data_IF_418634562585
#
_entry.id   IF_418634562585
#
_cell.length_a   1.000
_cell.length_b   1.000
_cell.length_c   1.000
_cell.angle_alpha   90.00
_cell.angle_beta   90.00
_cell.angle_gamma   90.00
#
_symmetry.space_group_name_H-M   'P 1'
#
loop_
_entity.id
_entity.type
_entity.pdbx_description
1 polymer ?
#
# COMPACT_ATOMS: atom_id res chain seq x y z
N UNK A 1 2.53 -16.24 34.03
CA UNK A 1 2.67 -14.63 33.38
C UNK A 1 1.99 -13.94 34.09
N UNK A 2 2.14 -12.73 34.70
CA UNK A 2 1.39 -11.99 35.54
C UNK A 2 0.37 -10.80 34.36
N UNK A 3 -0.37 -9.84 35.31
CA UNK A 3 -1.45 -9.16 34.49
C UNK A 3 -0.49 -8.20 33.59
N UNK A 4 0.73 -8.12 34.77
CA UNK A 4 1.23 -6.57 34.09
C UNK A 4 2.36 -7.21 32.88
N UNK A 5 2.60 -8.22 32.33
CA UNK A 5 3.31 -9.20 31.43
C UNK A 5 2.12 -8.82 30.18
N UNK A 6 0.87 -9.16 30.29
CA UNK A 6 0.25 -8.95 29.19
C UNK A 6 0.02 -7.33 29.02
N UNK A 7 -0.29 -6.27 29.76
CA UNK A 7 -0.28 -5.56 29.32
C UNK A 7 0.93 -4.91 28.86
N UNK A 8 2.09 -5.31 29.13
CA UNK A 8 3.36 -4.93 28.18
C UNK A 8 3.66 -5.95 26.91
N UNK A 9 2.53 -6.63 26.37
CA UNK A 9 2.55 -7.51 25.57
C UNK A 9 1.57 -6.85 24.21
N UNK A 10 0.66 -6.62 25.01
CA UNK A 10 -0.75 -5.62 23.98
C UNK A 10 -0.28 -4.37 24.12
N UNK A 11 0.49 -3.60 24.53
CA UNK A 11 0.82 -2.10 24.86
C UNK A 11 2.21 -2.41 23.20
N UNK A 12 3.03 -3.43 23.35
CA UNK A 12 3.98 -3.46 22.37
C UNK A 12 3.40 -3.95 20.92
N UNK A 13 2.45 -4.81 20.77
CA UNK A 13 1.95 -4.92 20.19
C UNK A 13 1.10 -4.45 19.25
N UNK A 14 0.12 -3.52 19.95
CA UNK A 14 -0.38 -2.59 19.36
C UNK A 14 0.20 -1.15 18.70
N UNK A 15 1.45 -0.42 19.30
CA UNK A 15 2.62 0.17 19.07
C UNK A 15 2.79 -0.78 17.89
N UNK A 16 3.51 -1.58 17.56
CA UNK A 16 3.62 -2.19 16.09
C UNK A 16 2.82 -2.43 15.31
N UNK A 17 1.33 -2.58 15.51
CA UNK A 17 0.12 -3.04 14.65
C UNK A 17 -0.09 -1.86 13.64
N UNK A 18 0.28 -0.44 14.38
CA UNK A 18 -0.83 1.00 14.11
C UNK A 18 0.20 1.49 12.98
N UNK A 19 1.64 1.04 13.19
CA UNK A 19 2.51 1.65 12.24
C UNK A 19 2.24 0.93 10.86
N UNK A 20 2.47 -0.45 10.44
CA UNK A 20 2.40 -1.40 9.70
C UNK A 20 0.95 -0.96 9.13
N UNK A 21 -0.31 -1.11 9.98
CA UNK A 21 -1.30 -0.95 9.28
C UNK A 21 -1.72 0.10 8.32
N UNK A 22 -0.84 1.51 9.16
CA UNK A 22 -0.95 2.50 8.59
C UNK A 22 0.02 2.59 6.96
N UNK A 23 0.62 1.83 6.87
CA UNK A 23 1.86 2.01 5.87
C UNK A 23 1.02 0.68 4.61
N UNK A 24 -0.07 -0.66 5.35
CA UNK A 24 -0.79 -1.05 4.35
C UNK A 24 -1.92 -0.14 3.80
N UNK A 25 -2.35 0.74 4.63
CA UNK A 25 -3.63 1.10 4.17
C UNK A 25 -3.09 2.65 3.14
N UNK A 26 -2.10 3.34 3.12
CA UNK A 26 -1.46 3.83 1.88
C UNK A 26 -0.99 3.32 0.79
N UNK A 27 -0.70 2.13 1.34
CA UNK A 27 -1.04 1.31 -0.48
C UNK A 27 -1.79 1.29 -0.85
N UNK A 28 -2.58 0.33 -0.16
CA UNK A 28 -3.97 0.64 -0.74
C UNK A 28 -4.56 1.41 -1.27
N UNK A 29 -4.52 2.39 -0.84
CA UNK A 29 -5.14 3.71 -0.87
C UNK A 29 -4.49 3.75 -2.45
N UNK A 30 -3.19 4.49 -2.37
CA UNK A 30 -2.54 4.47 -3.54
C UNK A 30 -3.19 3.69 -5.01
N UNK A 31 -3.15 2.40 -4.64
CA UNK A 31 -3.40 1.26 -5.57
C UNK A 31 -5.28 1.44 -6.05
N UNK A 32 -5.84 1.49 -5.17
CA UNK A 32 -7.00 2.02 -5.60
C UNK A 32 -7.53 3.14 -6.26
N UNK A 33 -6.24 4.31 -6.07
CA UNK A 33 -6.48 5.64 -6.32
C UNK A 33 -6.24 6.16 -8.10
N UNK A 34 -4.88 5.30 -8.31
CA UNK A 34 -4.52 4.73 -9.55
C UNK A 34 -5.23 3.77 -10.26
N UNK A 35 -5.85 2.99 -9.72
CA UNK A 35 -7.34 2.08 -10.86
C UNK A 35 -8.45 2.67 -10.92
N UNK A 36 -8.58 3.75 -10.28
CA UNK A 36 -10.01 4.72 -10.63
C UNK A 36 -9.15 6.08 -11.94
N UNK A 37 -7.82 6.19 -11.12
CA UNK A 37 -7.46 7.31 -12.20
C UNK A 37 -7.43 6.81 -13.89
N UNK A 38 -6.71 5.51 -13.86
CA UNK A 38 -7.15 4.79 -15.26
C UNK A 38 -8.10 4.52 -15.80
N UNK A 39 -9.31 4.39 -15.42
CA UNK A 39 -10.39 4.74 -15.53
C UNK A 39 -11.17 5.91 -16.03
N UNK A 40 -10.82 7.06 -15.34
CA UNK A 40 -10.76 8.41 -15.74
C UNK A 40 -10.24 8.62 -16.81
N UNK A 41 -8.67 8.43 -17.19
CA UNK A 41 -7.30 8.50 -18.11
C UNK A 41 -7.76 8.01 -19.46
N UNK A 42 -9.07 6.92 -19.02
CA UNK A 42 -8.93 6.42 -20.18
C UNK A 42 -9.86 6.46 -21.57
N UNK A 43 -10.66 7.46 -21.20
CA UNK A 43 -11.33 8.24 -22.44
C UNK A 43 -12.69 7.72 -23.77
N UNK A 44 -13.07 6.33 -22.17
CA UNK A 44 -13.64 5.76 -23.28
C UNK A 44 -13.18 4.43 -24.59
N UNK A 45 -11.75 4.18 -24.62
CA UNK A 45 -10.84 3.86 -24.93
C UNK A 45 -11.29 2.39 -24.92
N UNK A 46 -11.78 1.27 -26.32
CA UNK A 46 -12.28 0.04 -26.58
C UNK A 46 -11.16 -0.90 -25.10
N UNK A 47 -11.71 -1.78 -24.66
CA UNK A 47 -10.86 -2.71 -23.37
C UNK A 47 -10.09 -1.59 -22.41
N UNK A 48 -10.44 -0.85 -21.62
CA UNK A 48 -9.83 0.01 -20.87
C UNK A 48 -9.55 -0.98 -19.19
N UNK A 49 -10.06 -1.93 -19.47
CA UNK A 49 -9.99 -2.76 -17.84
C UNK A 49 -8.32 -3.51 -18.54
N UNK A 50 -8.38 -3.86 -19.48
CA UNK A 50 -6.65 -4.20 -20.02
C UNK A 50 -5.79 -3.11 -19.49
N UNK A 51 -5.85 -1.72 -19.54
CA UNK A 51 -5.22 -0.19 -19.91
C UNK A 51 -5.46 -0.28 -17.74
N UNK A 52 -6.47 -1.26 -17.34
CA UNK A 52 -6.59 -0.56 -15.84
C UNK A 52 -5.94 -1.56 -15.16
N UNK A 53 -5.33 -2.79 -15.73
CA UNK A 53 -4.93 -3.91 -14.95
C UNK A 53 -3.36 -3.66 -15.31
N UNK A 54 -2.99 -3.16 -16.45
CA UNK A 54 -1.80 -3.06 -16.63
C UNK A 54 -1.28 -1.73 -16.09
N UNK A 55 -1.80 -0.84 -15.50
CA UNK A 55 -1.68 0.31 -14.36
C UNK A 55 -1.64 0.11 -12.91
N UNK A 56 -2.38 -0.51 -12.77
CA UNK A 56 -1.88 -1.68 -11.43
C UNK A 56 -0.62 -2.41 -11.30
N UNK A 57 -0.27 -3.10 -12.20
CA UNK A 57 0.81 -3.48 -12.06
C UNK A 57 1.91 -2.12 -12.40
N UNK A 58 1.85 -1.59 -12.67
CA UNK A 58 2.64 -0.20 -12.78
C UNK A 58 2.52 0.33 -11.57
N UNK A 59 1.89 0.71 -10.38
CA UNK A 59 1.72 1.19 -9.53
C UNK A 59 2.53 -0.02 -8.29
N UNK A 60 2.26 -1.01 -8.57
CA UNK A 60 3.00 -2.12 -7.88
C UNK A 60 4.60 -1.49 -7.83
N UNK A 61 5.05 -2.03 -9.53
CA UNK A 61 6.34 -1.89 -9.51
C UNK A 61 6.87 -0.33 -8.85
N UNK A 62 6.50 0.56 -9.36
CA UNK A 62 6.58 2.14 -8.80
C UNK A 62 6.90 2.16 -7.72
N UNK A 63 5.80 1.35 -6.89
CA UNK A 63 6.27 1.64 -4.98
C UNK A 63 7.55 0.66 -4.28
N UNK A 64 7.81 -0.73 -5.47
CA UNK A 64 8.75 -1.25 -5.20
C UNK A 64 10.07 -0.83 -4.83
N UNK A 65 9.82 0.31 -6.36
CA UNK A 65 11.30 0.36 -7.02
C UNK A 65 11.20 1.58 -6.22
N UNK A 66 11.16 2.22 -5.81
CA UNK A 66 10.72 3.40 -4.72
C UNK A 66 11.07 3.24 -3.32
N UNK A 67 10.30 2.14 -2.53
CA UNK A 67 11.03 1.70 -1.27
C UNK A 67 12.43 1.66 -1.49
N UNK A 68 12.92 0.76 -2.30
CA UNK A 68 13.92 -0.01 -2.64
C UNK A 68 15.26 0.98 -2.53
N UNK A 69 14.64 2.03 -3.91
CA UNK A 69 15.73 2.82 -4.17
C UNK A 69 15.80 3.98 -2.77
N UNK A 70 14.65 3.95 -1.66
CA UNK A 70 15.18 4.85 -0.70
C UNK A 70 15.30 4.02 0.53
N UNK A 71 15.59 2.73 0.44
CA UNK A 71 16.32 1.53 0.86
C UNK A 71 18.07 1.60 1.34
N UNK A 72 18.33 1.90 -0.49
CA UNK A 72 19.68 1.81 -0.73
C UNK A 72 19.79 3.43 -0.85
N UNK A 73 19.48 4.51 -0.91
CA UNK A 73 20.33 5.86 -1.10
C UNK A 73 19.95 6.60 0.56
N UNK A 74 19.62 5.71 1.73
CA UNK A 74 19.35 6.03 3.09
C UNK A 74 20.82 5.86 3.69
#
# INVERSE_FOLDING_TARGET
MEIKDLHQIEKQAYKKSHAELTRIGIALFFMVGVLGYSFLASGGVPNSLFLAIATVFGAYMAMNIGANDVANNV
#
